data_IF_021343966084
#
_entry.id   IF_021343966084
#
_cell.length_a   1.000
_cell.length_b   1.000
_cell.length_c   1.000
_cell.angle_alpha   90.00
_cell.angle_beta   90.00
_cell.angle_gamma   90.00
#
_symmetry.space_group_name_H-M   'P 1'
#
loop_
_entity.id
_entity.type
_entity.pdbx_description
1 polymer ?
#
# COMPACT_ATOMS: atom_id res chain seq x y z
N UNK A 1 46.25 -47.09 -14.93
CA UNK A 1 47.70 -46.54 -13.69
C UNK A 1 46.89 -45.84 -13.44
N UNK A 2 46.25 -45.67 -11.80
CA UNK A 2 46.26 -46.00 -10.62
C UNK A 2 44.85 -45.66 -10.61
N UNK A 3 44.44 -46.32 -9.67
CA UNK A 3 44.21 -47.46 -8.69
C UNK A 3 44.25 -47.73 -7.03
N UNK A 4 43.18 -48.14 -6.51
CA UNK A 4 43.17 -48.07 -5.25
C UNK A 4 42.56 -46.98 -4.60
N UNK A 5 41.40 -46.84 -3.49
CA UNK A 5 40.51 -48.10 -2.72
C UNK A 5 40.81 -47.30 -1.63
N UNK A 6 40.67 -47.25 -0.57
CA UNK A 6 40.58 -47.80 1.02
C UNK A 6 39.37 -47.55 1.90
N UNK A 7 39.35 -49.03 2.65
CA UNK A 7 38.08 -49.88 3.26
C UNK A 7 38.90 -49.62 4.71
N UNK A 8 37.53 -49.40 5.30
CA UNK A 8 37.63 -50.03 6.42
C UNK A 8 35.94 -50.13 7.50
N UNK A 9 35.31 -51.43 8.04
CA UNK A 9 34.58 -51.37 9.12
C UNK A 9 35.43 -52.12 10.14
N UNK A 10 34.34 -52.76 11.11
CA UNK A 10 33.41 -53.35 12.06
C UNK A 10 33.94 -53.25 13.32
N UNK A 11 32.33 -53.20 13.81
CA UNK A 11 32.06 -53.99 15.30
C UNK A 11 30.63 -54.38 14.94
N UNK A 12 30.29 -55.93 15.10
CA UNK A 12 30.15 -56.48 16.48
C UNK A 12 29.13 -56.28 17.59
N UNK A 13 28.73 -57.26 17.49
CA UNK A 13 27.98 -58.38 17.75
C UNK A 13 26.34 -58.93 18.33
N UNK A 14 25.73 -59.99 17.33
CA UNK A 14 25.14 -61.48 18.11
C UNK A 14 24.11 -61.26 19.16
N UNK A 15 23.30 -61.83 19.26
CA UNK A 15 22.88 -63.52 18.69
C UNK A 15 21.14 -63.48 19.37
N UNK A 16 20.72 -64.77 18.61
CA UNK A 16 19.51 -65.69 18.63
C UNK A 16 19.18 -66.18 20.09
N UNK A 17 18.11 -66.94 20.15
CA UNK A 17 17.03 -67.78 19.56
C UNK A 17 15.15 -67.71 19.85
N UNK A 18 14.52 -68.40 19.29
CA UNK A 18 13.02 -68.25 20.01
C UNK A 18 11.61 -69.60 19.68
N UNK A 19 12.23 -70.09 18.97
CA UNK A 19 11.58 -71.49 18.39
C UNK A 19 9.56 -71.35 18.49
N UNK A 20 8.90 -72.94 18.32
CA UNK A 20 7.87 -73.11 17.62
C UNK A 20 7.39 -74.05 18.94
N UNK A 21 5.79 -74.29 18.83
CA UNK A 21 4.46 -74.04 17.47
C UNK A 21 3.36 -74.76 18.66
N UNK A 22 2.16 -74.20 17.22
CA UNK A 22 0.61 -74.89 17.53
C UNK A 22 -0.31 -74.52 17.42
N UNK A 23 -1.19 -75.25 16.46
CA UNK A 23 -2.69 -74.89 16.08
C UNK A 23 -3.20 -74.74 17.40
N UNK A 24 -4.26 -73.66 17.29
CA UNK A 24 -6.21 -73.88 17.64
C UNK A 24 -6.69 -72.65 17.57
N UNK A 25 -7.81 -72.52 16.30
CA UNK A 25 -9.34 -72.33 16.37
C UNK A 25 -9.80 -71.45 16.86
N UNK A 26 -11.44 -70.50 16.10
CA UNK A 26 -11.96 -69.57 16.40
C UNK A 26 -11.64 -68.19 16.07
N UNK A 27 -12.53 -67.29 15.91
CA UNK A 27 -13.59 -67.36 14.98
C UNK A 27 -13.20 -66.34 14.10
N UNK A 28 -13.81 -66.47 12.29
CA UNK A 28 -14.02 -65.26 11.84
C UNK A 28 -14.86 -64.18 11.78
N UNK A 29 -14.59 -63.06 12.12
CA UNK A 29 -15.00 -61.77 11.81
C UNK A 29 -15.24 -60.96 10.45
N UNK A 30 -15.98 -61.41 9.63
CA UNK A 30 -16.13 -61.05 7.99
C UNK A 30 -16.31 -59.49 8.94
N UNK A 31 -15.34 -58.50 8.67
CA UNK A 31 -15.28 -56.92 8.42
C UNK A 31 -15.71 -56.69 7.54
N UNK A 32 -17.16 -56.71 6.64
CA UNK A 32 -17.76 -56.04 5.80
C UNK A 32 -17.61 -54.32 5.39
N UNK A 33 -16.29 -54.36 4.90
CA UNK A 33 -15.74 -53.13 4.30
C UNK A 33 -16.69 -52.22 3.62
N UNK A 34 -18.33 -51.37 4.50
CA UNK A 34 -18.91 -50.60 4.02
C UNK A 34 -18.48 -49.36 3.84
N UNK A 35 -17.53 -48.62 2.62
CA UNK A 35 -17.75 -47.06 2.10
C UNK A 35 -19.20 -47.47 1.80
N UNK A 36 -19.66 -46.44 3.08
CA UNK A 36 -20.78 -45.59 2.86
C UNK A 36 -20.24 -44.53 2.30
N UNK A 37 -20.89 -44.13 0.88
CA UNK A 37 -20.75 -43.18 0.02
C UNK A 37 -21.83 -42.42 0.24
N UNK A 38 -21.94 -41.08 1.13
CA UNK A 38 -22.97 -39.84 0.56
C UNK A 38 -22.65 -38.57 1.67
N UNK A 39 -21.20 -38.07 1.37
CA UNK A 39 -21.39 -36.47 1.69
C UNK A 39 -21.12 -35.67 0.41
N UNK A 40 -21.89 -35.89 -0.37
CA UNK A 40 -22.29 -35.13 -1.63
C UNK A 40 -23.55 -34.07 -1.72
N UNK A 41 -23.79 -33.73 -0.33
CA UNK A 41 -23.91 -32.31 -0.18
C UNK A 41 -23.36 -31.16 -0.68
N UNK A 42 -23.66 -30.72 -1.49
CA UNK A 42 -23.03 -29.37 -2.40
C UNK A 42 -22.63 -28.35 -1.48
N UNK A 43 -21.20 -27.89 -1.24
CA UNK A 43 -21.11 -27.04 0.04
C UNK A 43 -22.05 -25.67 -0.65
N UNK A 44 -23.43 -25.26 -0.02
CA UNK A 44 -24.05 -23.83 -0.90
C UNK A 44 -23.71 -23.04 0.33
N UNK A 45 -23.34 -21.92 -0.50
CA UNK A 45 -23.28 -20.72 0.42
C UNK A 45 -24.95 -20.85 1.51
N UNK A 46 -24.44 -20.37 2.93
CA UNK A 46 -25.86 -20.21 3.58
C UNK A 46 -26.20 -18.98 3.20
N UNK A 47 -28.02 -19.00 3.80
CA UNK A 47 -28.62 -17.44 2.81
C UNK A 47 -28.13 -16.70 3.33
N UNK A 48 -27.35 -15.94 4.54
CA UNK A 48 -26.95 -15.13 4.69
C UNK A 48 -25.28 -14.78 4.41
N UNK A 49 -24.62 -15.71 3.85
CA UNK A 49 -23.48 -15.34 2.97
C UNK A 49 -23.64 -14.85 1.61
N UNK A 50 -25.28 -15.66 0.97
CA UNK A 50 -25.78 -15.66 -0.33
C UNK A 50 -26.08 -13.83 -0.21
N UNK A 51 -26.80 -13.42 0.73
CA UNK A 51 -27.21 -12.27 0.89
C UNK A 51 -26.03 -11.46 1.29
N UNK A 52 -25.18 -11.47 1.98
CA UNK A 52 -24.08 -10.93 1.99
C UNK A 52 -23.18 -10.51 0.96
N UNK A 53 -23.38 -11.72 -0.13
CA UNK A 53 -22.30 -11.49 -1.59
C UNK A 53 -23.59 -10.76 -2.59
N UNK A 54 -24.81 -10.57 -2.45
CA UNK A 54 -25.33 -9.82 -3.50
C UNK A 54 -25.27 -8.73 -3.00
N UNK A 55 -24.92 -8.09 -1.44
CA UNK A 55 -24.86 -6.91 -1.20
C UNK A 55 -23.46 -6.49 -1.24
N UNK A 56 -22.46 -6.96 -1.42
CA UNK A 56 -21.35 -6.61 -1.86
C UNK A 56 -21.43 -6.66 -2.92
N UNK A 57 -22.25 -7.38 -4.20
CA UNK A 57 -21.87 -7.21 -5.72
C UNK A 57 -22.74 -5.68 -5.92
N UNK A 58 -23.84 -5.42 -5.19
CA UNK A 58 -24.45 -4.31 -5.53
C UNK A 58 -24.23 -2.73 -4.69
N UNK A 59 -22.99 -2.94 -4.23
CA UNK A 59 -22.21 -2.23 -3.70
C UNK A 59 -21.25 -1.86 -4.85
N UNK A 60 -20.50 -2.72 -5.25
CA UNK A 60 -19.46 -2.78 -6.33
C UNK A 60 -20.01 -2.28 -7.38
N UNK A 61 -21.55 -2.57 -8.10
CA UNK A 61 -22.29 -2.25 -8.80
C UNK A 61 -22.55 -0.60 -8.64
N UNK A 62 -22.95 -0.12 -7.65
CA UNK A 62 -23.20 0.91 -7.39
C UNK A 62 -21.60 2.16 -7.68
N UNK A 63 -20.58 1.49 -6.55
CA UNK A 63 -19.29 2.23 -6.55
C UNK A 63 -19.17 2.56 -8.38
N UNK A 64 -19.08 1.29 -9.29
CA UNK A 64 -19.03 1.49 -10.56
C UNK A 64 -19.74 2.18 -11.52
N UNK A 65 -20.85 2.59 -11.11
CA UNK A 65 -21.82 3.61 -11.88
C UNK A 65 -21.64 5.01 -11.58
N UNK A 66 -21.47 5.21 -9.80
CA UNK A 66 -20.69 6.42 -9.65
C UNK A 66 -19.67 6.66 -10.35
N UNK A 67 -18.63 5.86 -10.27
CA UNK A 67 -17.02 6.28 -11.04
C UNK A 67 -17.11 6.39 -12.75
N UNK A 68 -18.47 5.67 -12.95
CA UNK A 68 -18.52 6.03 -14.66
C UNK A 68 -19.03 6.97 -14.79
N UNK A 69 -19.73 7.19 -13.76
CA UNK A 69 -20.54 9.00 -14.18
C UNK A 69 -19.26 10.10 -13.31
N UNK A 70 -18.84 9.76 -12.60
CA UNK A 70 -17.59 10.83 -12.79
C UNK A 70 -16.44 10.82 -13.97
N UNK A 71 -16.60 9.72 -14.39
CA UNK A 71 -15.75 9.49 -15.65
C UNK A 71 -16.27 10.25 -16.86
N UNK A 72 -17.76 9.98 -16.94
CA UNK A 72 -18.21 10.39 -18.24
C UNK A 72 -18.39 11.85 -18.43
N UNK A 73 -18.47 12.24 -16.80
CA UNK A 73 -18.41 13.86 -16.50
C UNK A 73 -17.12 14.43 -17.31
N UNK A 74 -15.91 13.98 -16.31
CA UNK A 74 -14.88 14.31 -16.85
C UNK A 74 -14.13 14.49 -18.49
N UNK A 75 -14.76 12.94 -18.85
CA UNK A 75 -14.12 13.10 -20.22
C UNK A 75 -14.93 13.83 -21.47
N UNK A 76 -16.11 14.16 -21.37
CA UNK A 76 -16.92 15.21 -21.76
C UNK A 76 -16.55 16.66 -21.65
N UNK A 77 -16.03 16.76 -20.78
CA UNK A 77 -15.30 18.26 -20.20
C UNK A 77 -13.89 18.53 -20.76
N UNK A 78 -13.38 17.57 -20.88
CA UNK A 78 -12.37 17.44 -21.63
C UNK A 78 -12.23 17.55 -23.34
N UNK A 79 -13.20 17.21 -23.39
CA UNK A 79 -13.74 17.33 -25.00
C UNK A 79 -14.19 18.83 -25.47
N UNK A 80 -14.71 19.87 -24.39
CA UNK A 80 -15.16 20.73 -23.91
C UNK A 80 -13.97 22.20 -24.03
N UNK A 81 -12.54 21.91 -23.68
CA UNK A 81 -11.92 22.66 -23.48
C UNK A 81 -11.59 23.54 -22.24
N UNK A 82 -12.41 23.37 -21.29
CA UNK A 82 -12.33 23.82 -20.15
C UNK A 82 -11.13 23.23 -18.97
N UNK A 83 -9.90 23.52 -18.92
CA UNK A 83 -8.84 23.45 -18.61
C UNK A 83 -8.68 23.10 -17.07
N UNK A 84 -9.64 24.12 -16.72
CA UNK A 84 -9.74 24.87 -15.21
C UNK A 84 -11.02 24.40 -13.99
N UNK A 85 -12.18 23.87 -15.38
CA UNK A 85 -13.44 23.42 -14.50
C UNK A 85 -13.58 22.70 -13.80
N UNK A 86 -12.83 21.55 -13.94
CA UNK A 86 -12.77 19.90 -13.42
C UNK A 86 -13.41 20.06 -11.97
N UNK A 87 -12.93 20.86 -11.13
CA UNK A 87 -12.88 21.32 -9.41
C UNK A 87 -14.05 21.73 -9.32
N UNK A 88 -15.41 21.95 -9.84
CA UNK A 88 -16.40 23.31 -9.70
C UNK A 88 -17.42 22.27 -9.66
N UNK A 89 -17.48 21.01 -10.28
CA UNK A 89 -18.34 20.03 -9.67
C UNK A 89 -18.62 18.78 -8.83
N UNK A 90 -16.96 19.07 -8.07
CA UNK A 90 -16.91 17.93 -6.98
C UNK A 90 -17.46 18.34 -5.87
N UNK A 91 -18.60 17.16 -5.51
CA UNK A 91 -19.11 17.38 -4.21
C UNK A 91 -17.92 16.82 -2.93
N UNK A 92 -17.69 18.29 -1.90
CA UNK A 92 -16.95 18.12 -1.25
C UNK A 92 -18.13 17.95 0.37
N UNK A 93 -17.62 17.21 0.79
CA UNK A 93 -16.14 16.69 0.98
C UNK A 93 -16.15 15.18 0.62
N UNK A 94 -15.15 14.88 -0.01
CA UNK A 94 -14.29 13.44 -0.93
C UNK A 94 -13.84 12.52 0.14
N UNK A 95 -14.65 11.25 -0.53
CA UNK A 95 -14.35 9.98 0.38
C UNK A 95 -13.49 8.94 -0.22
N UNK A 96 -12.91 8.63 0.83
CA UNK A 96 -11.92 7.68 -0.28
C UNK A 96 -12.88 6.10 -0.88
N UNK A 97 -14.30 6.09 -0.32
CA UNK A 97 -15.00 4.82 -0.58
C UNK A 97 -15.20 4.69 -1.36
N UNK A 98 -15.29 6.46 -2.43
CA UNK A 98 -15.10 6.06 -4.07
C UNK A 98 -14.25 5.27 -4.84
N UNK A 99 -13.25 4.88 -3.84
CA UNK A 99 -11.74 4.94 -4.68
C UNK A 99 -11.35 3.19 -3.72
N UNK A 100 -12.32 2.17 -4.34
CA UNK A 100 -12.32 1.07 -3.58
C UNK A 100 -10.93 0.58 -3.73
N UNK A 101 -10.18 -0.33 -2.26
CA UNK A 101 -9.05 -0.68 -2.23
C UNK A 101 -8.60 -2.10 -3.35
N UNK A 102 -7.54 -2.17 -3.57
CA UNK A 102 -7.15 -3.32 -4.97
C UNK A 102 -5.62 -4.14 -4.05
N UNK A 103 -5.88 -4.93 -3.34
CA UNK A 103 -4.91 -5.60 -2.98
C UNK A 103 -3.76 -6.17 -3.70
N UNK A 104 -4.19 -6.41 -5.41
CA UNK A 104 -3.17 -6.75 -5.74
C UNK A 104 -1.85 -5.47 -6.27
N UNK A 105 -2.70 -4.29 -6.59
CA UNK A 105 -1.91 -3.18 -6.56
C UNK A 105 -1.49 -2.91 -5.26
N UNK A 106 -1.48 -3.47 -4.18
CA UNK A 106 -1.14 -3.09 -3.15
C UNK A 106 -1.66 -1.86 -2.31
N UNK A 107 -3.14 -1.54 -2.53
CA UNK A 107 -3.43 -0.30 -2.11
C UNK A 107 -4.06 -0.60 -1.04
N UNK A 108 -3.70 0.48 0.23
CA UNK A 108 -4.02 0.44 1.78
C UNK A 108 -4.17 1.71 1.92
N UNK A 109 -5.10 2.21 2.41
CA UNK A 109 -5.75 3.54 2.43
C UNK A 109 -5.83 3.68 4.13
N UNK A 110 -4.94 4.92 4.11
CA UNK A 110 -5.01 5.65 5.68
C UNK A 110 -6.28 6.10 6.36
N UNK A 111 -6.29 5.89 7.28
CA UNK A 111 -7.45 6.36 8.38
C UNK A 111 -8.06 7.83 8.19
N UNK A 112 -9.11 8.36 8.47
CA UNK A 112 -9.21 9.78 8.08
C UNK A 112 -8.27 10.70 8.85
N UNK A 113 -8.22 10.01 10.31
CA UNK A 113 -7.10 10.92 10.91
C UNK A 113 -5.90 11.15 10.65
N UNK A 114 -5.33 9.89 10.22
CA UNK A 114 -3.86 10.05 9.45
C UNK A 114 -3.67 10.70 8.56
N UNK A 115 -4.62 10.33 7.23
CA UNK A 115 -4.35 11.17 6.13
C UNK A 115 -4.79 12.99 6.49
N UNK A 116 -5.20 12.98 7.36
CA UNK A 116 -5.65 14.19 7.90
C UNK A 116 -4.48 14.94 8.37
N UNK A 117 -3.60 14.41 9.27
CA UNK A 117 -2.29 14.32 10.11
C UNK A 117 -1.62 15.10 9.20
N UNK A 118 -1.36 14.20 8.46
CA UNK A 118 -0.05 14.05 6.99
C UNK A 118 -0.89 15.23 6.25
N UNK A 119 -1.61 15.27 5.59
CA UNK A 119 -2.10 16.95 4.66
C UNK A 119 -1.80 17.95 5.48
N UNK A 120 -2.24 17.93 6.85
CA UNK A 120 -1.54 19.44 8.11
C UNK A 120 -0.19 19.37 8.18
N UNK A 121 0.88 18.67 7.97
CA UNK A 121 2.27 19.06 7.64
C UNK A 121 2.57 19.13 6.63
N UNK A 122 2.22 18.98 5.14
CA UNK A 122 2.41 18.80 4.07
C UNK A 122 1.97 20.47 3.73
N UNK A 123 0.84 21.21 4.14
CA UNK A 123 -0.10 22.37 4.29
C UNK A 123 0.57 23.88 5.27
N UNK A 124 1.35 23.12 6.77
CA UNK A 124 1.88 24.07 7.70
C UNK A 124 3.02 24.68 7.32
N UNK A 125 2.68 26.28 7.00
CA UNK A 125 3.60 27.14 6.23
C UNK A 125 3.59 26.82 4.89
N UNK A 126 2.76 26.70 3.96
CA UNK A 126 2.62 26.55 2.85
C UNK A 126 2.08 28.28 2.33
N UNK A 127 2.53 28.42 1.50
CA UNK A 127 2.28 29.62 0.39
C UNK A 127 1.03 29.35 -1.00
N UNK A 128 0.84 30.39 -2.02
CA UNK A 128 0.25 29.90 -2.62
C UNK A 128 1.42 29.43 -4.01
N UNK A 129 2.56 29.66 -4.01
CA UNK A 129 3.88 29.27 -4.73
C UNK A 129 4.53 27.74 -4.61
N UNK A 130 3.96 27.07 -3.31
CA UNK A 130 4.37 26.38 -2.60
C UNK A 130 3.64 25.18 -3.69
N UNK A 131 4.79 24.29 -4.05
CA UNK A 131 4.29 22.96 -4.55
C UNK A 131 4.18 21.74 -3.87
N UNK A 132 3.34 21.29 -3.74
CA UNK A 132 3.26 19.31 -2.85
C UNK A 132 2.59 18.57 -4.19
N UNK A 133 3.73 17.60 -3.95
CA UNK A 133 3.39 16.05 -4.58
C UNK A 133 3.30 14.91 -3.54
N UNK A 134 2.22 14.14 -4.09
CA UNK A 134 1.63 13.30 -3.18
C UNK A 134 2.15 11.73 -4.38
N UNK A 135 3.08 11.14 -3.74
CA UNK A 135 3.36 10.13 -4.36
C UNK A 135 2.65 8.31 -3.94
N UNK A 136 1.69 8.06 -4.83
CA UNK A 136 1.09 6.84 -4.02
C UNK A 136 0.68 6.69 -2.82
N UNK A 137 0.00 8.03 -2.07
CA UNK A 137 -0.89 8.18 -0.73
C UNK A 137 -2.18 8.56 -0.64
N UNK A 138 -3.56 7.98 -2.06
CA UNK A 138 -4.50 9.27 -2.51
C UNK A 138 -5.02 9.41 -1.56
N UNK A 139 -5.03 8.73 -0.34
CA UNK A 139 -5.95 9.33 1.01
C UNK A 139 -5.26 10.42 1.09
N UNK A 140 -4.42 10.90 1.54
CA UNK A 140 -3.51 12.25 1.63
C UNK A 140 -3.49 13.26 0.57
N UNK A 141 -4.03 12.95 -0.47
CA UNK A 141 -4.31 13.93 -1.64
C UNK A 141 -5.71 14.29 -1.11
N UNK A 142 -6.75 13.20 -0.92
CA UNK A 142 -8.15 13.42 -0.78
C UNK A 142 -8.48 14.09 0.27
N UNK A 143 -7.52 13.98 1.69
CA UNK A 143 -7.50 14.97 2.60
C UNK A 143 -7.19 16.26 2.26
N UNK A 144 -6.09 16.63 1.69
CA UNK A 144 -5.17 18.12 1.05
C UNK A 144 -6.34 18.64 0.56
N UNK A 145 -7.25 18.20 -0.68
CA UNK A 145 -8.39 18.84 -1.31
C UNK A 145 -9.55 18.96 -0.24
N UNK A 146 -10.15 18.38 -0.01
CA UNK A 146 -10.67 18.29 1.43
C UNK A 146 -10.80 19.75 2.69
N UNK A 147 -9.64 19.44 2.78
CA UNK A 147 -8.82 21.05 3.70
C UNK A 147 -9.05 22.61 2.89
N UNK A 148 -8.17 22.08 1.72
CA UNK A 148 -7.84 23.20 0.55
C UNK A 148 -9.45 23.76 -0.30
N UNK A 149 -10.65 22.59 0.16
CA UNK A 149 -11.63 23.68 -0.34
C UNK A 149 -12.78 23.95 1.16
N UNK A 150 -12.29 23.73 2.59
CA UNK A 150 -13.01 24.50 3.49
C UNK A 150 -11.95 25.38 3.83
N UNK A 151 -11.60 26.12 2.89
CA UNK A 151 -10.72 27.85 2.79
C UNK A 151 -11.39 28.81 2.34
N UNK A 152 -11.52 30.42 2.25
CA UNK A 152 -12.12 31.22 2.50
C UNK A 152 -11.54 31.07 0.29
N UNK A 153 -12.36 31.55 -0.15
CA UNK A 153 -12.27 31.15 -1.42
C UNK A 153 -11.06 32.73 -2.23
N UNK A 154 -10.88 33.53 -1.25
CA UNK A 154 -9.37 34.35 -1.43
C UNK A 154 -8.13 33.77 -0.80
N UNK A 155 -8.02 32.93 0.12
CA UNK A 155 -7.19 32.13 0.18
C UNK A 155 -6.10 31.28 -0.76
N UNK A 156 -4.43 31.40 -0.32
CA UNK A 156 -3.57 30.86 -0.93
C UNK A 156 -3.73 29.58 -0.66
N UNK A 157 -3.43 29.38 -2.37
CA UNK A 157 -3.39 27.94 -2.15
C UNK A 157 -2.25 27.25 -3.08
N UNK A 158 -1.59 25.75 -1.80
CA UNK A 158 -0.19 25.57 -2.67
C UNK A 158 -0.93 25.17 -3.64
N UNK A 159 0.12 24.61 -4.68
CA UNK A 159 -0.09 23.99 -6.56
C UNK A 159 -0.03 22.39 -5.89
N UNK A 160 -0.85 21.33 -6.10
CA UNK A 160 -0.94 19.82 -5.71
C UNK A 160 -0.53 18.92 -6.95
N UNK A 161 0.01 17.99 -7.06
CA UNK A 161 0.23 17.15 -7.85
C UNK A 161 0.36 15.51 -7.14
N UNK A 162 -0.43 14.79 -7.89
CA UNK A 162 -0.77 13.05 -7.67
C UNK A 162 -0.26 12.64 -8.75
N UNK A 163 0.73 11.30 -7.89
CA UNK A 163 1.30 10.84 -8.56
C UNK A 163 1.16 9.29 -8.49
N UNK A 164 0.13 8.77 -9.14
CA UNK A 164 -0.69 7.58 -8.84
C UNK A 164 -0.82 6.59 -9.81
N UNK A 165 -0.69 5.40 -9.67
CA UNK A 165 -0.95 3.84 -11.12
C UNK A 165 -2.36 4.03 -11.29
N UNK A 166 -2.98 4.46 -10.26
CA UNK A 166 -5.17 4.27 -10.33
C UNK A 166 -5.25 5.33 -11.23
N UNK A 167 -5.77 4.77 -12.30
CA UNK A 167 -6.20 5.86 -13.26
C UNK A 167 -7.37 6.01 -12.58
N UNK A 168 -8.60 5.89 -11.78
CA UNK A 168 -9.27 6.47 -11.43
C UNK A 168 -9.25 7.45 -11.02
N UNK A 169 -8.51 7.83 -10.11
CA UNK A 169 -8.11 9.23 -9.66
C UNK A 169 -7.66 10.04 -10.86
N UNK A 170 -7.66 9.97 -12.94
CA UNK A 170 -7.99 10.56 -13.41
C UNK A 170 -8.74 11.75 -13.66
N UNK A 171 -9.71 11.43 -12.59
CA UNK A 171 -11.26 12.66 -12.41
C UNK A 171 -10.57 13.60 -11.93
N UNK A 172 -8.95 13.62 -11.03
CA UNK A 172 -8.58 15.16 -10.54
C UNK A 172 -7.69 15.51 -11.99
N UNK A 173 -7.92 16.59 -12.17
CA UNK A 173 -6.90 17.64 -13.15
C UNK A 173 -5.47 17.53 -12.92
N UNK A 174 -4.92 17.33 -11.06
CA UNK A 174 -3.76 17.32 -10.89
C UNK A 174 -3.31 15.90 -10.54
N UNK A 175 -4.14 14.79 -11.42
CA UNK A 175 -3.62 13.33 -11.41
C UNK A 175 -2.10 13.56 -12.57
N UNK A 176 -1.17 12.41 -12.48
CA UNK A 176 -0.29 12.11 -13.12
C UNK A 176 0.00 10.89 -12.72
N UNK A 177 0.22 9.99 -14.19
CA UNK A 177 0.00 8.31 -13.84
C UNK A 177 1.32 8.32 -13.55
N UNK A 178 1.17 7.62 -12.66
CA UNK A 178 2.92 6.98 -12.15
C UNK A 178 2.66 5.37 -12.12
N UNK A 179 3.77 4.66 -12.83
CA UNK A 179 4.71 3.82 -12.50
C UNK A 179 6.00 3.80 -12.20
N UNK A 180 6.22 3.17 -10.71
CA UNK A 180 7.25 3.40 -10.14
C UNK A 180 8.29 2.66 -10.58
N UNK A 181 8.29 1.25 -11.70
CA UNK A 181 9.11 0.75 -12.57
C UNK A 181 9.47 1.85 -13.77
N UNK A 182 9.40 2.60 -14.07
CA UNK A 182 9.60 3.75 -14.54
C UNK A 182 9.42 5.22 -14.23
N UNK A 183 10.54 5.83 -12.95
CA UNK A 183 10.59 6.24 -11.97
C UNK A 183 10.25 7.91 -12.45
N UNK A 184 10.85 7.95 -13.94
CA UNK A 184 11.43 9.04 -14.59
C UNK A 184 10.43 9.30 -15.31
N UNK A 185 9.31 8.56 -15.69
CA UNK A 185 8.48 9.28 -17.26
C UNK A 185 7.39 9.91 -16.57
N UNK A 186 8.20 11.17 -16.45
CA UNK A 186 6.91 12.20 -15.77
C UNK A 186 6.85 13.33 -16.68
N UNK A 187 6.10 14.22 -16.60
CA UNK A 187 6.14 15.38 -17.26
C UNK A 187 7.32 16.35 -16.84
N UNK A 188 8.14 16.80 -17.61
CA UNK A 188 9.00 17.30 -16.99
C UNK A 188 9.36 19.32 -16.59
N UNK A 189 7.76 19.20 -16.35
CA UNK A 189 7.46 20.12 -15.68
C UNK A 189 8.16 20.05 -14.16
N UNK A 190 7.49 19.18 -13.66
CA UNK A 190 7.71 18.54 -12.09
C UNK A 190 9.47 18.54 -12.02
N UNK A 191 10.73 18.29 -12.52
CA UNK A 191 11.89 18.01 -12.53
C UNK A 191 12.50 19.38 -11.46
N UNK A 192 12.76 19.39 -10.08
CA UNK A 192 13.23 19.97 -9.60
C UNK A 192 12.35 21.37 -9.18
N UNK A 193 11.20 20.74 -8.80
CA UNK A 193 9.99 22.36 -8.90
C UNK A 193 9.38 21.64 -7.96
N UNK A 194 9.57 20.72 -6.59
CA UNK A 194 8.47 20.38 -5.74
C UNK A 194 9.02 20.86 -4.49
N UNK A 195 8.19 21.72 -3.80
CA UNK A 195 8.93 21.94 -2.29
C UNK A 195 8.42 21.03 -1.00
N UNK A 196 7.51 20.26 -1.60
CA UNK A 196 6.70 19.51 -0.81
C UNK A 196 6.48 18.33 -1.17
N UNK A 197 6.95 16.73 -0.39
CA UNK A 197 6.22 15.79 -1.15
C UNK A 197 5.99 14.50 0.28
N UNK A 198 4.79 14.32 -0.14
CA UNK A 198 5.06 12.70 0.74
C UNK A 198 4.66 11.15 -0.31
N UNK A 199 5.75 10.28 -0.09
CA UNK A 199 5.52 9.12 -0.52
C UNK A 199 5.60 8.04 -0.25
N UNK A 200 4.03 7.04 -0.07
CA UNK A 200 3.69 6.00 0.25
C UNK A 200 4.13 4.84 -0.84
N UNK A 201 5.31 4.35 -1.05
CA UNK A 201 5.49 3.03 -1.96
C UNK A 201 4.76 1.92 -1.95
N UNK A 202 4.25 1.27 -2.90
CA UNK A 202 3.13 0.66 -2.67
C UNK A 202 3.82 -1.30 -2.20
N UNK A 203 4.70 -1.02 -2.36
CA UNK A 203 5.82 -2.80 -1.86
C UNK A 203 6.50 -2.41 -0.95
N UNK A 204 6.76 -2.94 -0.36
CA UNK A 204 8.07 -3.46 0.80
C UNK A 204 9.11 -4.06 0.19
N UNK A 205 9.89 -3.91 -0.61
CA UNK A 205 10.52 -4.35 -1.66
C UNK A 205 11.73 -3.16 -2.00
N UNK A 206 13.16 -3.32 -2.05
CA UNK A 206 14.04 -3.05 -2.00
C UNK A 206 14.12 -1.72 -3.83
N UNK A 207 13.58 -2.74 -4.55
CA UNK A 207 13.69 -2.36 -6.07
C UNK A 207 12.81 -1.11 -5.89
N UNK A 208 11.01 -1.25 -5.71
CA UNK A 208 10.34 -0.31 -5.10
C UNK A 208 10.83 1.03 -4.47
N UNK A 209 11.11 0.85 -3.14
CA UNK A 209 11.72 1.96 -2.23
C UNK A 209 12.85 2.49 -3.11
N UNK A 210 13.62 2.06 -3.54
CA UNK A 210 14.66 2.44 -4.61
C UNK A 210 14.16 3.67 -5.40
N UNK A 211 12.97 2.82 -6.48
CA UNK A 211 12.49 3.28 -7.81
C UNK A 211 11.92 4.85 -6.78
N UNK A 212 11.12 4.42 -6.15
CA UNK A 212 10.17 5.39 -5.45
C UNK A 212 11.46 6.84 -5.03
N UNK A 213 11.97 6.50 -4.69
CA UNK A 213 13.77 7.15 -3.77
C UNK A 213 14.28 7.94 -5.38
N UNK A 214 14.07 7.13 -6.50
CA UNK A 214 14.59 8.35 -7.56
C UNK A 214 13.76 9.01 -7.89
N UNK A 215 12.36 8.87 -8.05
CA UNK A 215 11.34 9.71 -8.31
C UNK A 215 11.30 10.98 -7.20
N UNK A 216 11.02 10.59 -6.55
CA UNK A 216 11.05 12.21 -5.11
C UNK A 216 12.55 13.04 -5.40
N UNK A 217 13.78 12.59 -5.58
CA UNK A 217 15.16 12.93 -5.96
C UNK A 217 15.18 14.00 -6.93
N UNK A 218 14.38 13.07 -7.72
CA UNK A 218 14.49 14.16 -9.48
C UNK A 218 12.86 15.28 -9.44
N UNK A 219 12.26 15.19 -8.56
CA UNK A 219 11.28 16.08 -8.61
C UNK A 219 11.45 17.12 -7.39
N UNK A 220 12.58 17.08 -6.55
CA UNK A 220 12.59 17.85 -5.25
C UNK A 220 13.34 18.92 -5.43
N UNK A 221 12.77 20.08 -5.39
CA UNK A 221 13.72 21.16 -5.97
C UNK A 221 15.14 21.49 -4.89
N UNK A 222 15.05 21.29 -3.98
CA UNK A 222 16.60 20.79 -3.30
C UNK A 222 16.45 19.91 -2.25
N UNK A 223 17.35 19.29 -1.28
CA UNK A 223 18.13 18.58 -0.33
C UNK A 223 17.11 18.82 0.58
N UNK A 224 16.44 20.16 1.14
CA UNK A 224 15.67 20.76 2.18
C UNK A 224 14.15 21.26 1.66
N UNK A 225 13.32 20.56 0.21
CA UNK A 225 12.29 20.44 0.59
C UNK A 225 11.84 19.09 1.62
N UNK A 226 10.41 19.64 2.08
CA UNK A 226 10.34 18.94 3.07
C UNK A 226 9.69 17.87 2.80
N UNK A 227 9.87 16.61 3.23
CA UNK A 227 9.80 15.03 2.85
C UNK A 227 9.21 14.08 3.98
N UNK A 228 8.22 13.74 3.60
CA UNK A 228 7.51 12.58 4.55
C UNK A 228 7.65 11.47 3.92
N UNK A 229 7.80 10.44 4.27
CA UNK A 229 7.77 8.98 3.71
C UNK A 229 7.13 7.78 4.73
N UNK A 230 6.22 7.36 4.00
CA UNK A 230 5.42 6.35 4.98
C UNK A 230 5.59 4.90 4.76
N UNK A 231 5.93 3.92 5.25
CA UNK A 231 6.30 2.23 4.81
C UNK A 231 6.39 1.35 5.98
N UNK A 232 5.92 0.33 5.63
CA UNK A 232 6.48 -1.21 6.72
C UNK A 232 7.98 -0.62 7.45
N UNK A 233 7.82 -1.20 8.77
CA UNK A 233 8.76 -0.89 9.51
C UNK A 233 10.16 -1.57 9.20
N UNK A 234 10.09 -3.05 8.23
CA UNK A 234 11.34 -3.31 7.13
C UNK A 234 12.26 -2.61 6.99
N UNK A 235 11.97 -1.55 6.15
CA UNK A 235 12.30 -0.80 5.52
C UNK A 235 13.22 0.30 5.72
N UNK A 236 12.85 0.84 7.29
CA UNK A 236 13.86 1.86 7.97
C UNK A 236 15.22 1.99 7.57
N UNK A 237 16.20 0.66 7.98
CA UNK A 237 17.18 0.73 7.30
C UNK A 237 17.77 0.88 5.72
N UNK A 238 16.34 1.40 5.12
CA UNK A 238 16.98 1.28 3.58
C UNK A 238 16.59 2.77 3.15
N UNK A 239 15.40 3.06 3.69
CA UNK A 239 14.56 4.40 3.67
C UNK A 239 15.49 5.39 4.36
N UNK A 240 15.97 5.56 5.21
CA UNK A 240 16.72 6.53 6.06
C UNK A 240 17.30 6.40 5.15
N UNK A 241 18.55 5.65 4.44
CA UNK A 241 19.87 5.27 4.19
C UNK A 241 19.84 5.80 2.32
N UNK A 242 18.08 5.68 1.43
CA UNK A 242 17.89 6.24 0.48
C UNK A 242 17.99 7.65 0.67
N UNK A 243 16.87 8.13 1.53
CA UNK A 243 16.84 9.69 1.80
C UNK A 243 17.94 10.64 3.17
N UNK A 244 19.05 9.60 3.05
CA UNK A 244 19.83 10.11 4.15
C UNK A 244 20.38 11.92 3.54
N UNK A 245 20.30 12.07 2.42
CA UNK A 245 20.48 13.36 1.54
C UNK A 245 19.63 14.76 1.75
N UNK A 246 18.37 13.91 2.10
CA UNK A 246 17.19 14.87 2.76
C UNK A 246 17.16 15.11 4.53
N UNK A 247 18.32 14.22 5.20
CA UNK A 247 17.88 14.17 6.66
C UNK A 247 16.50 13.50 7.27
N UNK A 248 16.07 12.27 5.96
CA UNK A 248 15.22 11.86 6.87
C UNK A 248 15.53 11.18 7.89
N UNK A 249 14.34 10.92 8.85
CA UNK A 249 14.65 10.30 10.02
C UNK A 249 13.11 9.82 10.43
N UNK A 250 13.19 8.34 11.03
CA UNK A 250 12.32 7.45 11.13
C UNK A 250 11.10 8.52 12.77
N UNK A 251 10.50 8.67 12.84
CA UNK A 251 9.21 9.86 13.54
C UNK A 251 8.56 8.72 14.97
N UNK A 252 8.00 9.04 16.00
CA UNK A 252 7.40 8.69 16.84
C UNK A 252 5.73 8.40 16.50
N UNK A 253 5.63 8.67 15.49
CA UNK A 253 4.15 8.71 14.76
C UNK A 253 4.31 7.37 13.96
N UNK A 254 2.93 6.48 14.43
CA UNK A 254 2.62 5.35 13.71
C UNK A 254 1.51 5.52 12.67
N UNK A 255 1.52 5.15 11.20
CA UNK A 255 -0.11 5.82 10.56
C UNK A 255 -0.75 4.38 10.56
N UNK A 256 -1.62 4.82 10.95
CA UNK A 256 -3.40 3.79 10.50
C UNK A 256 -4.00 3.65 9.57
N UNK A 257 -4.58 2.57 9.29
CA UNK A 257 -4.81 2.43 7.90
C UNK A 257 -6.97 2.26 8.31
N UNK A 258 -7.71 2.76 7.52
CA UNK A 258 -9.06 2.53 7.37
C UNK A 258 -9.37 1.08 7.99
N UNK A 259 -8.98 0.22 7.15
CA UNK A 259 -9.47 -1.25 7.34
C UNK A 259 -8.73 -1.72 8.35
N UNK A 260 -7.34 -1.48 8.59
CA UNK A 260 -6.40 -1.73 9.37
C UNK A 260 -5.25 -2.54 8.12
N UNK A 261 -4.16 -2.88 8.67
CA UNK A 261 -3.40 -3.60 8.47
C UNK A 261 -2.12 -4.26 9.37
N UNK A 262 -1.72 -5.74 8.37
CA UNK A 262 -1.15 -6.45 9.84
C UNK A 262 0.45 -6.40 9.69
N UNK A 263 1.08 -5.40 8.63
CA UNK A 263 2.33 -4.54 8.59
C UNK A 263 2.33 -3.76 9.37
N UNK A 264 3.21 -3.44 10.60
CA UNK A 264 3.74 -2.31 11.44
C UNK A 264 4.05 -1.38 10.17
N UNK A 265 3.52 -0.13 10.38
CA UNK A 265 4.02 0.93 9.39
C UNK A 265 4.68 2.08 10.27
N UNK A 266 5.61 2.86 9.99
CA UNK A 266 6.05 3.79 10.78
C UNK A 266 6.13 5.24 9.22
N UNK A 267 5.98 6.62 10.42
CA UNK A 267 6.21 7.74 9.75
C UNK A 267 7.21 7.96 9.57
N UNK A 268 7.97 8.49 8.41
CA UNK A 268 9.92 9.09 8.10
C UNK A 268 9.55 10.07 8.01
N UNK A 269 9.92 11.35 8.34
CA UNK A 269 10.46 12.76 7.92
C UNK A 269 11.72 13.76 8.23
N UNK A 270 11.63 14.50 7.45
CA UNK A 270 13.20 15.30 7.50
C UNK A 270 12.76 16.48 8.56
N UNK A 271 11.76 16.63 9.17
CA UNK A 271 11.07 17.59 10.38
C UNK A 271 10.48 16.96 11.19
N UNK A 272 10.67 17.60 12.52
CA UNK A 272 10.10 17.54 13.22
C UNK A 272 8.81 18.30 13.52
N UNK A 273 7.50 18.33 14.10
CA UNK A 273 6.29 18.72 14.16
C UNK A 273 5.78 19.13 15.78
N UNK A 274 4.39 19.50 16.37
CA UNK A 274 4.14 19.05 17.35
C UNK A 274 3.26 18.11 17.64
N UNK A 275 2.96 17.37 15.97
CA UNK A 275 2.48 15.90 16.38
C UNK A 275 3.52 14.62 16.25
N UNK A 276 4.91 14.91 16.00
CA UNK A 276 5.42 13.83 15.91
C UNK A 276 7.20 14.45 16.32
N UNK A 277 8.10 13.58 16.81
CA UNK A 277 9.41 14.16 16.95
C UNK A 277 10.03 12.53 16.76
N UNK A 278 11.24 13.14 16.27
CA UNK A 278 12.38 11.39 15.70
C UNK A 278 12.54 10.25 16.50
N UNK A 279 12.65 9.52 16.58
CA UNK A 279 13.20 8.45 17.32
C UNK A 279 14.29 8.49 17.64
N UNK A 280 14.77 8.48 18.82
CA UNK A 280 16.08 7.56 18.74
C UNK A 280 17.06 7.43 18.45
N UNK A 281 18.33 7.45 17.57
CA UNK A 281 18.41 6.46 16.48
C UNK A 281 19.18 5.27 17.50
N UNK A 282 18.80 4.21 17.30
CA UNK A 282 18.71 2.68 17.80
C UNK A 282 19.99 2.52 17.92
N UNK A 283 21.15 3.08 18.33
CA UNK A 283 22.60 2.76 18.48
C UNK A 283 24.06 3.78 19.06
N UNK A 284 23.73 4.18 20.12
CA UNK A 284 24.68 4.96 20.63
C UNK A 284 24.79 4.06 22.42
N UNK A 285 25.07 3.00 22.79
CA UNK A 285 25.31 2.06 23.48
C UNK A 285 27.09 1.75 23.32
#
# INVERSE_FOLDING_TARGET
MYGCSGTYTPWLTKENPGYIDHTENAPRRDICFKMADSDDEPITLSAHALDALKDFYTDRDARAKQFEQLRAEAEQRAASGGGGAAESTLKYPLSMEAFGEDWNESQFWYSDETATLLAKQLLNGATAETKIAVVSAPSVFIALKNILASYPADAPRPALTLLEHDNRFAVFHEFVFYDFKQPMKLPAALEKSIDRIICDPPFLSEDCQTKAALTVRWMSKSTDSRLIVCTGERMETLVTKLYQSFGLKTTDYEPVHARGLSNEFFCYANVETEKWKWRPESGSH
#
